data_IF_215682306956
#
_entry.id   IF_215682306956
#
_cell.length_a   1.000
_cell.length_b   1.000
_cell.length_c   1.000
_cell.angle_alpha   90.00
_cell.angle_beta   90.00
_cell.angle_gamma   90.00
#
_symmetry.space_group_name_H-M   'P 1'
#
loop_
_entity.id
_entity.type
_entity.pdbx_description
1 polymer ?
#
# COMPACT_ATOMS: atom_id res chain seq x y z
N UNK A 1 16.30 -9.48 -3.57
CA UNK A 1 15.50 -8.97 -3.89
C UNK A 1 14.10 -8.71 -2.64
N UNK A 2 13.31 -7.92 -2.95
CA UNK A 2 12.22 -7.42 -1.95
C UNK A 2 11.59 -8.66 -1.19
N UNK A 3 10.74 -8.46 0.02
CA UNK A 3 10.05 -9.14 0.26
C UNK A 3 8.40 -8.65 -0.01
N UNK A 4 7.47 -9.55 -0.51
CA UNK A 4 6.24 -9.31 -1.68
C UNK A 4 5.53 -9.76 -0.61
N UNK A 5 4.24 -8.60 -0.17
CA UNK A 5 2.71 -9.24 -0.07
C UNK A 5 2.01 -9.30 -0.82
N UNK A 6 1.09 -10.09 -1.52
CA UNK A 6 0.33 -10.22 -2.72
C UNK A 6 -0.74 -10.28 -1.84
N UNK A 7 -2.14 -9.96 -2.56
CA UNK A 7 -3.65 -10.00 -2.03
C UNK A 7 -4.69 -9.66 -2.88
N UNK A 8 -5.50 -10.11 -2.98
CA UNK A 8 -6.91 -10.25 -3.69
C UNK A 8 -6.74 -11.31 -5.10
N UNK A 9 -7.60 -10.73 -6.17
CA UNK A 9 -8.14 -11.54 -7.56
C UNK A 9 -6.68 -12.03 -8.14
N UNK A 10 -5.88 -11.09 -8.29
CA UNK A 10 -5.05 -11.73 -9.40
C UNK A 10 -3.76 -12.48 -8.24
N UNK A 11 -4.11 -12.54 -6.70
CA UNK A 11 -2.78 -13.24 -6.35
C UNK A 11 -2.10 -14.02 -6.15
N UNK A 12 -2.81 -15.46 -7.08
CA UNK A 12 -1.86 -16.45 -7.42
C UNK A 12 -1.05 -16.32 -8.48
N UNK A 13 -1.89 -15.88 -9.98
CA UNK A 13 -1.32 -15.76 -10.79
C UNK A 13 0.28 -14.80 -10.21
N UNK A 14 0.12 -13.42 -9.86
CA UNK A 14 1.54 -12.81 -9.21
C UNK A 14 2.14 -13.13 -8.66
N UNK A 15 1.65 -14.19 -7.51
CA UNK A 15 3.02 -14.84 -6.66
C UNK A 15 3.54 -15.74 -7.81
N UNK A 16 2.92 -16.25 -8.79
CA UNK A 16 4.15 -17.24 -9.63
C UNK A 16 4.68 -16.14 -10.40
N UNK A 17 4.45 -14.65 -11.25
CA UNK A 17 5.33 -14.32 -11.43
C UNK A 17 5.88 -14.08 -10.87
N UNK A 18 6.18 -13.64 -9.35
CA UNK A 18 7.06 -12.40 -8.97
C UNK A 18 7.98 -13.68 -8.42
N UNK A 19 7.81 -15.20 -7.91
CA UNK A 19 8.78 -16.34 -7.39
C UNK A 19 9.57 -16.82 -8.57
N UNK A 20 8.75 -16.66 -10.36
CA UNK A 20 9.93 -17.07 -11.06
C UNK A 20 10.61 -15.85 -11.30
N UNK A 21 10.48 -14.98 -10.80
CA UNK A 21 11.49 -13.70 -11.43
C UNK A 21 12.65 -13.35 -9.56
N UNK A 22 12.41 -14.32 -8.91
CA UNK A 22 13.18 -14.64 -7.58
C UNK A 22 13.01 -13.40 -6.36
N UNK A 23 11.39 -12.90 -6.38
CA UNK A 23 11.03 -12.26 -5.40
C UNK A 23 11.12 -13.27 -4.24
N UNK A 24 11.13 -12.54 -3.21
CA UNK A 24 10.44 -13.31 -2.01
C UNK A 24 9.19 -12.93 -1.17
N UNK A 25 8.32 -14.25 -1.60
CA UNK A 25 6.77 -14.04 -1.13
C UNK A 25 6.26 -14.05 0.54
N UNK A 26 6.03 -12.72 0.77
CA UNK A 26 6.33 -13.48 2.15
C UNK A 26 4.20 -13.09 3.21
N UNK A 27 4.24 -13.62 3.99
CA UNK A 27 2.44 -13.41 4.49
C UNK A 27 1.48 -13.97 3.71
N UNK A 28 2.26 -15.32 2.65
CA UNK A 28 0.93 -16.00 1.88
C UNK A 28 -0.01 -16.50 2.28
N UNK A 29 -1.22 -16.54 2.05
CA UNK A 29 -2.44 -17.38 2.90
C UNK A 29 -2.04 -18.65 2.60
N UNK A 30 -2.68 -19.91 2.95
CA UNK A 30 -3.00 -21.53 2.97
C UNK A 30 -2.72 -21.56 1.72
N UNK A 31 -3.87 -21.31 0.73
CA UNK A 31 -4.38 -21.18 -0.60
C UNK A 31 -3.09 -21.16 -1.44
N UNK A 32 -2.40 -20.31 -1.56
CA UNK A 32 -1.49 -20.12 -2.12
C UNK A 32 -0.13 -20.54 -2.00
N UNK A 33 0.07 -20.78 -0.43
CA UNK A 33 1.10 -21.80 -0.24
C UNK A 33 0.73 -23.13 -0.89
N UNK A 34 0.16 -23.72 -0.91
CA UNK A 34 -0.03 -25.02 -1.09
C UNK A 34 -0.09 -25.04 -2.56
N UNK A 35 -0.60 -24.15 -3.28
CA UNK A 35 -0.53 -24.15 -5.13
C UNK A 35 0.49 -23.96 -5.62
N UNK A 36 1.74 -23.26 -4.73
CA UNK A 36 2.85 -23.09 -5.38
C UNK A 36 3.64 -23.61 -4.42
N UNK A 37 3.53 -24.29 -3.62
CA UNK A 37 4.79 -24.97 -2.65
C UNK A 37 6.03 -24.34 -1.85
N UNK A 38 5.54 -23.22 -1.28
CA UNK A 38 5.94 -22.09 -0.23
C UNK A 38 5.58 -22.19 0.82
N UNK A 39 6.81 -22.25 1.48
CA UNK A 39 6.83 -22.03 2.85
C UNK A 39 5.98 -20.89 3.40
N UNK A 40 5.72 -20.80 4.96
CA UNK A 40 5.11 -19.67 5.12
C UNK A 40 6.27 -18.91 6.02
N UNK A 41 6.19 -17.49 5.14
CA UNK A 41 7.07 -16.48 5.77
C UNK A 41 6.50 -15.64 6.53
N UNK A 42 7.24 -15.34 7.66
CA UNK A 42 6.66 -14.13 8.87
C UNK A 42 7.38 -12.87 8.67
N UNK A 43 8.18 -12.57 7.97
CA UNK A 43 8.86 -11.24 7.47
C UNK A 43 7.91 -10.42 6.96
N UNK A 44 8.35 -9.13 7.65
CA UNK A 44 8.13 -7.87 7.09
C UNK A 44 7.84 -7.53 5.88
N UNK A 45 6.48 -7.23 4.96
CA UNK A 45 6.77 -7.08 3.51
C UNK A 45 7.01 -5.46 3.22
N UNK A 46 8.28 -5.39 2.59
CA UNK A 46 8.40 -4.33 1.94
C UNK A 46 7.83 -3.57 0.75
N UNK A 47 7.10 -4.30 0.12
CA UNK A 47 5.90 -4.35 -0.83
C UNK A 47 4.44 -4.95 -0.65
N UNK A 48 3.11 -3.98 -0.52
CA UNK A 48 2.63 -5.01 -0.88
C UNK A 48 1.65 -4.52 -2.45
N UNK A 49 1.34 -5.69 -2.74
CA UNK A 49 0.24 -5.87 -4.06
C UNK A 49 -1.18 -6.22 -3.49
N UNK A 50 -2.03 -5.53 -3.90
CA UNK A 50 -3.66 -5.57 -4.10
C UNK A 50 -4.43 -5.05 -4.70
N UNK A 51 -5.57 -5.47 -4.64
CA UNK A 51 -6.46 -4.79 -5.63
C UNK A 51 -6.55 -3.08 -5.00
N UNK A 52 -7.07 -2.42 -5.86
CA UNK A 52 -7.60 -0.78 -5.98
C UNK A 52 -9.13 -1.66 -5.85
N UNK A 53 -9.89 -0.19 -5.48
CA UNK A 53 -11.56 0.15 -5.26
C UNK A 53 -11.54 0.44 -6.71
N UNK A 54 -10.59 1.00 -7.87
CA UNK A 54 -10.74 1.00 -9.07
C UNK A 54 -10.81 -0.47 -9.70
N UNK A 55 -12.10 -0.45 -10.47
CA UNK A 55 -11.78 -1.86 -11.69
C UNK A 55 -10.83 -2.60 -12.12
N UNK A 56 -10.27 -3.62 -12.44
CA UNK A 56 -9.29 -3.79 -12.96
C UNK A 56 -8.06 -3.28 -12.50
N UNK A 57 -7.33 -3.02 -11.15
CA UNK A 57 -6.49 -1.83 -11.04
C UNK A 57 -6.05 -2.39 -9.87
N UNK A 58 -4.60 -2.71 -10.06
CA UNK A 58 -3.83 -3.13 -8.21
C UNK A 58 -3.00 -1.44 -7.71
N UNK A 59 -2.85 -1.68 -6.60
CA UNK A 59 -2.09 -0.98 -6.18
C UNK A 59 -0.86 -1.60 -5.68
N UNK A 60 0.38 -1.26 -6.04
CA UNK A 60 1.83 -1.69 -5.58
C UNK A 60 2.26 -0.08 -4.67
N UNK A 61 2.19 -0.80 -3.72
CA UNK A 61 2.99 0.32 -2.41
C UNK A 61 3.86 -0.64 -1.57
N UNK A 62 4.70 0.62 -0.77
CA UNK A 62 5.67 0.20 -0.18
C UNK A 62 7.20 0.60 -0.03
N UNK A 63 8.07 0.48 0.16
CA UNK A 63 9.63 0.96 -0.39
C UNK A 63 10.14 1.14 -1.27
N UNK A 64 10.54 2.34 -1.78
CA UNK A 64 10.71 3.09 -3.29
C UNK A 64 10.81 2.23 -4.20
N UNK A 65 12.62 1.43 -3.86
CA UNK A 65 13.06 0.64 -4.81
C UNK A 65 12.54 -0.86 -4.51
N UNK A 66 11.72 -1.35 -3.55
CA UNK A 66 10.69 -2.56 -3.44
C UNK A 66 9.52 -2.83 -5.09
N UNK A 67 8.98 -1.49 -4.73
CA UNK A 67 7.61 -0.45 -5.47
C UNK A 67 7.95 -1.11 -7.35
N UNK A 68 9.02 -0.28 -7.39
CA UNK A 68 10.06 -0.50 -8.42
C UNK A 68 10.49 -1.52 -9.11
N UNK A 69 11.13 -2.17 -8.33
CA UNK A 69 10.85 -3.73 -9.03
C UNK A 69 10.07 -4.52 -9.32
N UNK A 70 8.76 -4.60 -8.25
CA UNK A 70 7.77 -4.99 -8.51
C UNK A 70 7.09 -4.46 -9.89
N UNK A 71 7.15 -3.44 -9.54
CA UNK A 71 6.22 -2.37 -11.31
C UNK A 71 6.92 -3.22 -12.41
N UNK A 72 8.08 -3.38 -12.62
CA UNK A 72 8.91 -3.85 -13.58
C UNK A 72 8.68 -5.03 -14.07
N UNK A 73 8.61 -5.80 -13.01
CA UNK A 73 8.19 -7.67 -12.85
C UNK A 73 7.17 -7.50 -13.59
N UNK A 74 6.24 -6.76 -13.16
CA UNK A 74 4.69 -6.52 -14.01
C UNK A 74 4.64 -6.10 -15.13
N UNK A 75 5.37 -4.76 -15.74
CA UNK A 75 5.40 -4.59 -16.38
C UNK A 75 5.84 -5.27 -17.63
N UNK A 76 6.68 -5.61 -17.75
CA UNK A 76 7.67 -6.91 -18.77
C UNK A 76 7.46 -8.01 -18.74
N UNK A 77 6.41 -8.60 -18.06
CA UNK A 77 5.86 -9.89 -18.12
C UNK A 77 4.01 -10.29 -18.46
N UNK A 78 3.79 -8.86 -18.25
CA UNK A 78 2.02 -8.39 -18.65
C UNK A 78 2.05 -7.24 -19.78
N UNK A 79 1.10 -7.73 -21.11
CA UNK A 79 0.84 -7.07 -21.95
C UNK A 79 -0.29 -5.83 -21.47
N UNK A 80 0.02 -4.86 -22.11
CA UNK A 80 -1.07 -3.63 -22.15
C UNK A 80 -1.50 -2.91 -20.56
N UNK A 81 0.11 -2.99 -19.85
CA UNK A 81 -0.67 -2.22 -18.61
C UNK A 81 -0.30 -0.82 -18.43
N UNK A 82 -1.07 0.05 -18.24
CA UNK A 82 -1.10 1.04 -17.85
C UNK A 82 -0.54 1.69 -16.58
N UNK A 83 0.72 2.48 -15.72
CA UNK A 83 1.13 2.60 -14.93
C UNK A 83 0.67 4.19 -14.12
N UNK A 84 0.13 4.15 -13.57
CA UNK A 84 0.29 6.42 -12.77
C UNK A 84 1.20 6.21 -11.41
N UNK A 85 1.98 6.73 -11.44
CA UNK A 85 2.48 6.79 -9.86
C UNK A 85 2.14 7.70 -8.90
N UNK A 86 2.08 7.52 -7.84
CA UNK A 86 1.52 8.45 -7.01
C UNK A 86 2.54 9.84 -6.86
N UNK A 87 1.93 11.03 -6.69
CA UNK A 87 2.97 11.59 -6.46
C UNK A 87 2.51 13.27 -5.73
N UNK A 88 3.24 13.74 -4.89
CA UNK A 88 3.86 12.86 -4.01
C UNK A 88 3.76 11.57 -3.32
N UNK A 89 4.76 10.55 -2.91
CA UNK A 89 4.37 9.46 -2.24
C UNK A 89 3.56 9.53 -0.99
N UNK A 90 2.92 8.16 -1.02
CA UNK A 90 1.82 8.28 -0.09
C UNK A 90 2.79 8.27 1.75
N UNK A 91 2.18 9.53 2.21
CA UNK A 91 2.65 9.96 3.70
C UNK A 91 3.54 10.24 3.81
N UNK A 92 4.12 10.95 2.43
CA UNK A 92 5.53 12.16 2.62
C UNK A 92 5.39 13.30 3.52
N UNK A 93 6.06 13.82 3.71
CA UNK A 93 6.02 15.07 4.96
C UNK A 93 6.61 15.93 4.02
N UNK A 94 5.75 17.05 3.32
CA UNK A 94 6.18 18.11 2.90
C UNK A 94 6.36 19.72 3.33
N UNK A 95 6.85 20.42 3.31
CA UNK A 95 6.79 22.32 3.18
C UNK A 95 6.25 22.60 2.09
N UNK A 96 4.77 22.89 2.20
CA UNK A 96 3.90 23.17 1.01
C UNK A 96 3.51 24.59 1.41
N UNK A 97 3.41 25.36 0.15
CA UNK A 97 3.03 27.03 -0.15
C UNK A 97 1.65 27.20 0.38
N UNK A 98 0.93 27.92 0.87
CA UNK A 98 -0.59 27.94 0.71
C UNK A 98 -0.60 28.83 -0.88
N UNK A 99 -1.02 28.54 -2.14
CA UNK A 99 -1.23 28.88 -3.46
C UNK A 99 -2.32 29.92 -3.43
N UNK A 100 -3.76 29.59 -2.65
CA UNK A 100 -4.82 30.00 -2.35
C UNK A 100 -5.72 29.51 -1.30
N UNK A 101 -7.00 30.60 -1.23
CA UNK A 101 -7.97 30.13 -0.26
C UNK A 101 -9.05 29.62 -0.25
N UNK A 102 -9.62 28.79 -0.36
CA UNK A 102 -11.17 28.33 -1.36
C UNK A 102 -12.02 27.95 -0.55
N UNK A 103 -12.85 28.74 0.21
CA UNK A 103 -14.12 27.66 0.98
C UNK A 103 -13.75 27.10 2.61
N UNK A 104 -12.58 27.69 2.75
CA UNK A 104 -12.41 26.87 4.39
C UNK A 104 -11.24 25.97 3.28
N UNK A 105 -10.74 25.80 2.93
CA UNK A 105 -10.09 24.82 2.31
C UNK A 105 -8.58 25.57 2.14
N UNK A 106 -7.47 25.07 1.98
CA UNK A 106 -6.16 25.46 1.28
C UNK A 106 -5.76 24.97 0.40
N UNK A 107 -5.62 25.31 -0.98
CA UNK A 107 -5.25 24.84 -2.00
C UNK A 107 -3.62 25.34 -2.02
N UNK A 108 -2.03 23.76 -2.23
CA UNK A 108 -1.03 24.07 -1.66
C UNK A 108 -0.17 23.45 -2.80
N UNK A 109 0.86 24.26 -2.92
CA UNK A 109 2.18 24.22 -3.88
C UNK A 109 3.05 23.22 -3.50
N UNK A 110 2.56 21.33 -3.81
CA UNK A 110 3.43 20.63 -3.14
C UNK A 110 5.06 20.74 -4.29
N UNK A 111 6.20 19.74 -3.33
CA UNK A 111 6.99 20.14 -4.64
C UNK A 111 6.64 19.05 -5.85
N UNK A 112 7.51 19.46 -6.76
CA UNK A 112 6.82 18.83 -8.25
C UNK A 112 5.98 20.03 -8.63
N UNK A 113 5.53 20.67 -8.46
CA UNK A 113 4.78 21.56 -8.95
C UNK A 113 2.81 20.43 -8.82
N UNK A 114 3.11 19.94 -7.70
CA UNK A 114 1.52 19.12 -7.38
C UNK A 114 0.98 20.15 -6.89
N UNK A 115 -0.76 20.07 -6.95
CA UNK A 115 -1.74 20.73 -6.32
C UNK A 115 -1.92 19.53 -5.42
N UNK A 116 -1.99 20.06 -4.01
CA UNK A 116 -2.53 19.84 -2.83
C UNK A 116 -4.16 20.54 -1.94
N UNK A 117 -4.73 19.70 -1.49
CA UNK A 117 -6.00 20.43 -0.95
C UNK A 117 -5.83 19.85 0.62
N UNK A 118 -5.70 20.95 1.69
CA UNK A 118 -5.95 20.94 3.03
C UNK A 118 -7.50 21.20 3.71
N UNK A 119 -8.34 20.40 3.79
CA UNK A 119 -9.40 20.62 4.47
C UNK A 119 -9.68 21.36 6.06
N UNK A 120 -10.25 22.14 5.81
CA UNK A 120 -10.48 22.99 7.18
C UNK A 120 -9.35 24.11 7.64
N UNK A 121 -8.90 24.87 6.86
CA UNK A 121 -7.89 25.95 6.58
C UNK A 121 -8.21 26.99 7.17
N UNK A 122 -7.36 27.74 7.88
CA UNK A 122 -7.50 28.87 8.01
C UNK A 122 -6.41 30.04 7.72
N UNK A 123 -5.54 29.11 6.84
CA UNK A 123 -4.32 30.05 7.09
C UNK A 123 -4.69 31.05 6.02
N UNK A 124 -3.05 32.02 5.59
CA UNK A 124 -2.82 33.19 4.58
C UNK A 124 -2.21 32.32 3.59
N UNK A 125 -2.69 33.32 2.55
CA UNK A 125 -2.33 33.11 1.34
C UNK A 125 -0.50 33.38 1.24
N UNK A 126 0.10 32.61 0.47
CA UNK A 126 1.26 32.52 0.60
C UNK A 126 2.47 32.36 1.39
N UNK A 127 1.42 31.71 2.79
CA UNK A 127 2.14 31.09 3.96
C UNK A 127 2.62 29.71 3.47
N UNK A 128 3.76 29.63 4.29
CA UNK A 128 4.29 27.70 4.31
C UNK A 128 2.99 27.09 5.32
N UNK A 129 2.95 25.92 5.14
CA UNK A 129 2.81 24.49 5.87
C UNK A 129 3.06 23.42 5.86
N UNK A 130 3.43 22.72 7.17
CA UNK A 130 3.78 21.23 6.98
C UNK A 130 3.02 20.22 7.05
N UNK A 131 2.90 19.51 6.17
CA UNK A 131 1.45 18.68 5.85
C UNK A 131 2.07 17.51 4.82
N UNK A 132 1.10 16.33 6.09
CA UNK A 132 1.62 15.11 4.82
C UNK A 132 0.49 14.79 3.84
N UNK A 133 0.99 14.04 2.92
CA UNK A 133 0.16 13.44 2.04
C UNK A 133 -0.82 12.33 2.68
N UNK A 134 -1.94 12.27 2.52
CA UNK A 134 -2.79 11.28 2.57
C UNK A 134 -3.75 10.73 1.28
N UNK A 135 -3.71 11.67 0.38
CA UNK A 135 -4.12 10.96 -0.85
C UNK A 135 -2.95 11.75 -2.07
N UNK A 136 -2.23 10.86 -2.73
CA UNK A 136 -1.34 11.19 -3.65
C UNK A 136 -1.74 11.38 -4.77
N UNK A 137 -1.43 12.41 -6.14
CA UNK A 137 -1.90 12.40 -6.97
C UNK A 137 -1.73 11.60 -8.04
N UNK A 138 -2.48 11.26 -8.71
CA UNK A 138 -1.45 9.94 -9.71
C UNK A 138 -1.68 10.64 -11.16
N UNK A 139 -2.69 11.40 -11.42
CA UNK A 139 -3.18 11.66 -13.08
C UNK A 139 -2.90 13.53 -12.91
N UNK A 140 -2.68 14.03 -14.38
CA UNK A 140 -3.02 15.36 -14.85
C UNK A 140 -4.53 15.47 -14.25
N UNK A 141 -4.05 17.02 -13.34
CA UNK A 141 -5.19 17.63 -13.09
C UNK A 141 -6.08 17.33 -11.59
N UNK A 142 -5.71 15.71 -10.88
CA UNK A 142 -6.01 14.88 -9.95
C UNK A 142 -4.95 16.39 -8.75
N UNK A 143 -5.60 16.58 -7.62
CA UNK A 143 -5.17 16.94 -6.42
C UNK A 143 -4.74 15.94 -5.48
N UNK A 144 -3.64 15.91 -5.00
CA UNK A 144 -3.49 14.90 -3.65
C UNK A 144 -4.14 15.99 -2.77
N UNK A 145 -4.33 14.89 -1.66
CA UNK A 145 -5.18 15.23 -0.59
C UNK A 145 -3.84 15.13 1.03
N UNK A 146 -3.86 15.83 1.65
CA UNK A 146 -3.08 16.68 2.64
C UNK A 146 -3.56 16.51 4.04
N UNK A 147 -2.95 16.45 5.01
CA UNK A 147 -3.21 16.42 6.37
C UNK A 147 -1.89 17.46 7.20
N UNK A 148 -2.66 18.04 8.63
CA UNK A 148 -1.45 18.46 9.06
C UNK A 148 -1.24 17.80 10.01
N UNK A 149 -2.11 16.31 10.53
CA UNK A 149 -1.32 15.20 11.52
C UNK A 149 0.38 15.13 10.45
N UNK A 150 1.15 14.78 10.99
CA UNK A 150 2.58 14.37 10.95
C UNK A 150 2.98 12.90 10.92
N UNK A 151 2.94 12.19 9.83
CA UNK A 151 3.26 10.78 10.11
C UNK A 151 4.25 10.08 9.28
N UNK A 152 4.57 9.09 9.97
CA UNK A 152 6.36 8.65 9.59
C UNK A 152 5.40 7.22 10.01
N UNK A 153 5.83 6.19 8.74
CA UNK A 153 5.85 4.64 8.91
C UNK A 153 7.11 4.02 8.95
N UNK A 154 6.75 3.21 9.74
CA UNK A 154 7.84 1.87 9.84
C UNK A 154 7.62 0.64 9.34
N UNK A 155 7.95 -0.84 9.41
CA UNK A 155 7.45 -1.41 8.71
C UNK A 155 6.66 -2.32 10.16
N UNK A 156 6.32 -2.22 11.38
CA UNK A 156 5.53 -2.45 11.87
C UNK A 156 4.57 -1.85 12.87
N UNK A 157 4.85 -0.27 12.61
CA UNK A 157 4.11 1.05 13.20
C UNK A 157 3.80 2.05 12.01
N UNK A 158 3.17 3.05 12.36
CA UNK A 158 3.03 4.18 11.71
C UNK A 158 2.81 5.30 12.52
N UNK A 159 3.65 6.18 13.09
CA UNK A 159 3.88 7.00 14.51
C UNK A 159 3.04 8.09 13.78
N UNK A 160 2.02 9.14 14.29
CA UNK A 160 1.28 10.15 14.07
C UNK A 160 1.15 11.26 15.03
N UNK A 161 2.04 12.10 15.01
CA UNK A 161 1.72 13.15 15.41
C UNK A 161 0.50 14.12 15.36
N UNK A 162 -0.25 14.63 16.51
CA UNK A 162 -1.77 15.29 16.28
C UNK A 162 -3.05 14.78 16.56
N UNK A 163 -2.37 12.99 16.97
CA UNK A 163 -3.71 11.95 16.93
C UNK A 163 -3.67 11.41 18.28
N UNK A 164 -2.77 11.30 18.96
CA UNK A 164 -2.79 10.50 20.11
C UNK A 164 -3.42 9.39 20.25
N UNK A 165 -3.98 8.84 19.33
CA UNK A 165 -5.02 7.21 19.35
C UNK A 165 -3.57 6.01 19.31
N UNK A 166 -4.26 5.43 19.49
CA UNK A 166 -3.73 3.96 19.28
C UNK A 166 -4.59 3.42 18.47
N UNK A 167 -4.15 2.74 16.71
CA UNK A 167 -5.03 2.52 16.03
C UNK A 167 -4.70 1.19 15.95
N UNK A 168 -5.29 0.07 15.25
CA UNK A 168 -4.63 -1.32 14.81
C UNK A 168 -4.94 -1.41 13.29
N UNK A 169 -3.99 -1.92 12.06
CA UNK A 169 -4.82 -2.58 11.18
C UNK A 169 -5.97 -3.72 11.41
N UNK A 170 -6.54 -4.02 10.50
CA UNK A 170 -8.01 -4.88 10.34
C UNK A 170 -7.70 -6.38 10.89
N UNK A 171 -6.47 -6.87 10.33
CA UNK A 171 -6.10 -7.85 10.44
C UNK A 171 -4.98 -8.75 11.16
N UNK A 172 -4.80 -6.97 12.45
CA UNK A 172 -4.57 -8.03 13.57
C UNK A 172 -5.53 -8.26 14.64
N UNK A 173 -6.65 -9.03 14.57
CA UNK A 173 -7.43 -9.42 15.17
C UNK A 173 -7.40 -10.41 16.26
N UNK A 174 -6.65 -10.83 17.25
CA UNK A 174 -5.90 -11.26 18.48
C UNK A 174 -6.10 -10.60 19.12
N UNK A 175 -7.20 -10.51 20.24
CA UNK A 175 -7.04 -9.66 21.39
C UNK A 175 -6.36 -9.72 22.68
N UNK A 176 -4.85 -10.95 22.29
CA UNK A 176 -4.01 -10.91 23.47
C UNK A 176 -2.73 -9.84 22.97
N UNK A 177 -2.63 -9.74 21.81
CA UNK A 177 -1.88 -9.45 21.13
C UNK A 177 -2.13 -7.78 21.06
N UNK A 178 -2.97 -7.40 20.46
CA UNK A 178 -3.66 -6.02 20.70
C UNK A 178 -3.63 -5.36 21.96
N UNK A 179 -3.57 -6.35 23.51
CA UNK A 179 -3.57 -5.60 24.65
C UNK A 179 -2.04 -5.58 24.82
N UNK A 180 -1.00 -6.33 24.59
CA UNK A 180 0.61 -6.26 24.82
C UNK A 180 1.00 -5.40 23.93
N UNK A 181 0.52 -4.66 22.38
CA UNK A 181 0.88 -3.88 21.52
C UNK A 181 0.28 -2.32 22.46
N UNK A 182 -1.03 -2.45 22.84
CA UNK A 182 -1.58 -1.23 23.69
C UNK A 182 -0.81 -1.16 24.99
N UNK A 183 -0.10 -1.97 25.42
CA UNK A 183 0.84 -1.30 27.02
C UNK A 183 2.00 -1.09 26.45
N UNK A 184 2.65 -1.71 24.94
CA UNK A 184 4.02 -1.11 24.70
C UNK A 184 3.64 0.64 24.34
N UNK A 185 2.65 0.61 23.09
CA UNK A 185 2.28 2.08 23.12
C UNK A 185 1.98 2.92 24.01
N UNK A 186 1.01 2.63 24.83
CA UNK A 186 0.97 3.22 26.30
C UNK A 186 2.70 3.66 26.87
N UNK A 187 3.14 2.51 27.27
CA UNK A 187 4.61 2.59 27.72
C UNK A 187 5.72 3.53 26.99
N UNK A 188 5.75 3.40 25.97
CA UNK A 188 6.10 4.41 24.98
C UNK A 188 6.22 5.85 24.55
N UNK A 189 4.45 6.22 24.42
CA UNK A 189 4.18 7.28 24.02
C UNK A 189 3.59 8.13 24.95
N UNK A 190 2.80 7.85 26.31
CA UNK A 190 1.73 8.39 27.07
C UNK A 190 2.52 9.64 27.31
N UNK A 191 1.73 10.86 27.15
CA UNK A 191 1.77 12.28 27.47
C UNK A 191 2.93 13.22 26.30
N UNK A 192 3.26 12.32 25.23
CA UNK A 192 3.86 12.77 23.72
C UNK A 192 3.06 13.52 23.04
N UNK A 193 1.46 13.30 23.21
CA UNK A 193 0.78 13.92 21.86
C UNK A 193 0.99 12.62 20.41
N UNK A 194 1.43 11.81 20.67
CA UNK A 194 1.86 10.91 19.15
C UNK A 194 0.94 9.91 19.75
N UNK A 195 0.30 9.90 18.41
CA UNK A 195 -0.43 8.62 18.18
C UNK A 195 0.31 7.35 17.52
N UNK A 196 -0.37 6.22 17.35
CA UNK A 196 0.30 4.97 16.86
C UNK A 196 -0.61 4.19 16.31
N UNK A 197 -0.52 3.84 14.97
CA UNK A 197 -0.96 3.10 14.37
C UNK A 197 -0.32 1.52 13.99
N UNK A 198 -0.82 0.78 14.63
CA UNK A 198 -0.23 -0.94 13.69
C UNK A 198 -0.33 -1.59 13.08
N UNK A 199 0.62 -1.67 11.45
CA UNK A 199 0.41 -2.20 10.94
C UNK A 199 0.08 -4.13 10.83
N UNK A 200 -0.55 -4.43 9.85
CA UNK A 200 -0.43 -6.01 10.25
C UNK A 200 1.09 -6.67 10.06
N UNK A 201 2.53 -6.19 9.60
CA UNK A 201 3.64 -6.53 10.15
C UNK A 201 3.76 -7.02 11.58
N UNK A 202 3.28 -6.00 12.50
CA UNK A 202 3.43 -6.17 13.70
C UNK A 202 2.63 -7.30 14.77
N UNK A 203 1.44 -8.40 13.74
CA UNK A 203 1.29 -9.36 14.19
C UNK A 203 2.36 -10.12 14.60
N UNK A 204 3.73 -10.08 13.80
CA UNK A 204 4.07 -11.40 13.91
C UNK A 204 5.73 -11.36 14.27
N UNK A 205 5.57 -9.67 15.03
CA UNK A 205 7.07 -9.24 15.10
C UNK A 205 7.14 -9.68 16.83
N UNK A 206 8.47 -9.08 17.19
CA UNK A 206 8.56 -9.92 18.70
C UNK A 206 8.49 -8.14 19.38
N UNK A 207 7.89 -8.12 20.56
CA UNK A 207 7.59 -6.25 21.11
C UNK A 207 9.19 -5.58 21.23
N UNK A 208 10.08 -6.24 21.25
CA UNK A 208 11.51 -5.85 21.51
C UNK A 208 11.37 -4.76 20.19
N UNK A 209 11.73 -5.43 18.76
CA UNK A 209 11.50 -5.12 17.66
C UNK A 209 10.63 -3.72 17.28
N UNK A 210 9.49 -3.89 17.72
CA UNK A 210 8.36 -3.00 17.40
C UNK A 210 9.03 -1.86 18.74
N UNK A 211 9.13 -1.90 19.53
CA UNK A 211 10.03 -0.87 20.61
C UNK A 211 10.75 -0.06 20.04
N UNK A 212 11.77 -1.02 19.09
CA UNK A 212 13.16 -0.36 18.69
C UNK A 212 12.59 0.69 17.55
N UNK A 213 11.25 0.19 16.70
CA UNK A 213 11.11 0.80 15.68
C UNK A 213 10.59 1.70 16.09
N UNK A 214 9.33 2.18 17.34
CA UNK A 214 8.89 3.24 17.43
C UNK A 214 10.05 4.35 17.98
N UNK A 215 11.21 3.59 18.80
CA UNK A 215 12.02 4.60 19.09
C UNK A 215 12.75 5.39 17.94
N UNK A 216 12.95 4.68 16.83
CA UNK A 216 13.59 5.07 15.63
C UNK A 216 12.61 6.27 14.91
N UNK A 217 11.63 5.67 15.00
CA UNK A 217 10.32 6.83 14.04
C UNK A 217 10.16 8.14 15.33
N UNK A 218 10.51 8.06 16.70
CA UNK A 218 10.39 9.52 17.70
C UNK A 218 11.76 9.98 16.93
N UNK A 219 12.68 9.24 16.72
CA UNK A 219 14.07 10.53 16.22
C UNK A 219 13.38 10.62 14.98
N UNK A 220 13.19 10.41 14.07
CA UNK A 220 12.52 10.82 12.91
C UNK A 220 11.77 11.93 12.80
N UNK A 221 10.70 12.00 13.89
CA UNK A 221 9.79 12.94 14.22
C UNK A 221 10.11 13.88 14.75
N UNK A 222 11.27 13.93 15.35
CA UNK A 222 11.87 15.19 15.72
C UNK A 222 13.22 15.40 14.69
N UNK A 223 13.45 15.28 13.78
CA UNK A 223 14.29 15.46 12.85
C UNK A 223 13.60 16.18 11.72
N UNK A 224 12.29 15.67 11.70
CA UNK A 224 11.33 16.64 10.36
C UNK A 224 11.01 18.38 11.13
N UNK A 225 10.92 17.86 12.73
CA UNK A 225 9.90 19.20 13.11
C UNK A 225 11.30 20.05 13.43
N UNK A 226 12.74 19.72 13.36
CA UNK A 226 13.49 20.40 13.54
C UNK A 226 13.68 21.23 12.19
N UNK A 227 13.85 20.51 10.88
CA UNK A 227 13.46 20.86 9.79
C UNK A 227 12.54 21.93 9.26
N UNK A 228 11.60 21.57 9.93
CA UNK A 228 9.93 22.22 9.25
C UNK A 228 10.45 23.45 9.75
N UNK A 229 11.06 24.18 10.73
CA UNK A 229 11.51 25.33 10.96
C UNK A 229 12.33 26.21 10.56
N UNK A 230 13.11 25.66 9.36
CA UNK A 230 13.99 26.28 8.66
C UNK A 230 13.17 26.96 7.92
N UNK A 231 13.62 28.27 7.47
CA UNK A 231 13.00 28.84 6.17
C UNK A 231 12.90 28.63 5.33
N UNK A 232 11.89 29.29 4.27
CA UNK A 232 11.49 29.71 3.18
C UNK A 232 11.52 29.28 1.52
N UNK A 233 11.27 27.53 1.41
CA UNK A 233 10.78 26.96 0.85
C UNK A 233 10.37 25.56 0.51
N UNK A 234 9.67 25.76 -0.76
CA UNK A 234 8.69 24.34 -0.84
C UNK A 234 9.47 22.86 -0.75
N UNK A 235 9.41 22.06 -0.30
CA UNK A 235 10.58 21.22 0.01
C UNK A 235 9.92 19.37 0.74
N UNK A 236 10.53 18.71 0.11
CA UNK A 236 10.66 17.25 0.99
C UNK A 236 11.02 17.18 2.22
N UNK A 237 10.50 17.42 4.07
CA UNK A 237 10.86 16.54 4.85
C UNK A 237 11.44 15.78 5.12
N UNK A 238 10.54 14.69 4.99
CA UNK A 238 10.28 13.40 4.87
C UNK A 238 9.81 12.35 3.84
N UNK A 239 10.53 11.35 3.15
CA UNK A 239 10.09 10.65 1.80
C UNK A 239 9.13 9.50 2.94
N UNK A 240 7.26 9.36 1.95
CA UNK A 240 6.96 8.15 2.57
C UNK A 240 7.21 7.06 1.73
N UNK A 241 6.42 6.36 1.74
CA UNK A 241 5.86 4.83 1.10
C UNK A 241 5.44 5.48 -0.73
N UNK A 242 6.48 4.70 -1.66
CA UNK A 242 5.86 5.24 -3.16
C UNK A 242 5.00 4.40 -3.45
N UNK A 243 4.00 4.56 -4.24
CA UNK A 243 2.69 4.07 -4.36
C UNK A 243 3.01 4.13 -6.22
N UNK A 244 2.33 2.76 -6.67
CA UNK A 244 1.49 3.16 -7.80
C UNK A 244 0.18 2.29 -8.47
N UNK A 245 -0.50 2.98 -9.23
CA UNK A 245 -1.64 2.35 -9.70
C UNK A 245 -1.18 1.43 -10.92
N UNK A 246 -1.70 0.15 -11.24
CA UNK A 246 -1.14 -0.55 -12.34
C UNK A 246 -2.50 -1.36 -13.01
N UNK A 247 -3.29 -0.35 -14.08
CA UNK A 247 -3.89 -0.75 -15.06
C UNK A 247 -4.04 -2.08 -15.49
N UNK A 248 -4.80 -2.96 -15.33
CA UNK A 248 -4.86 -4.42 -16.25
C UNK A 248 -6.27 -4.27 -17.30
N UNK A 249 -5.31 -4.15 -18.47
CA UNK A 249 -6.46 -4.55 -19.62
C UNK A 249 -6.36 -5.78 -19.84
N UNK A 250 -7.69 -5.95 -20.72
CA UNK A 250 -7.95 -7.41 -21.38
C UNK A 250 -6.85 -8.48 -21.46
N UNK A 251 -5.56 -8.09 -22.25
CA UNK A 251 -4.45 -8.55 -22.79
C UNK A 251 -3.77 -9.31 -21.42
N UNK A 252 -3.10 -7.69 -20.43
CA UNK A 252 -2.84 -8.79 -19.25
C UNK A 252 -3.83 -9.72 -18.23
N UNK A 253 -4.69 -9.29 -18.64
CA UNK A 253 -5.78 -10.35 -17.76
C UNK A 253 -5.78 -11.82 -18.07
N UNK A 254 -5.91 -11.76 -19.09
CA UNK A 254 -5.63 -13.16 -20.43
C UNK A 254 -4.19 -13.96 -20.19
N UNK A 255 -3.40 -13.11 -20.13
CA UNK A 255 -1.32 -13.40 -19.55
C UNK A 255 -1.75 -13.85 -18.00
N UNK A 256 -2.57 -13.22 -17.39
CA UNK A 256 -2.86 -13.24 -15.72
C UNK A 256 -3.20 -15.11 -15.18
N UNK A 257 -4.00 -15.18 -16.22
CA UNK A 257 -4.77 -16.50 -16.24
C UNK A 257 -4.42 -17.53 -16.89
N UNK A 258 -3.25 -17.66 -17.76
CA UNK A 258 -2.10 -18.32 -18.53
C UNK A 258 -1.15 -18.78 -17.32
N UNK A 259 -0.96 -17.47 -16.64
CA UNK A 259 0.11 -17.53 -15.34
C UNK A 259 -0.38 -18.63 -14.33
N UNK A 260 -1.86 -18.02 -13.79
CA UNK A 260 -2.40 -18.75 -13.10
C UNK A 260 -2.30 -20.49 -13.10
N UNK A 261 -2.83 -20.68 -14.50
CA UNK A 261 -2.90 -22.07 -15.08
C UNK A 261 -1.95 -22.88 -14.72
N UNK A 262 -0.75 -22.55 -14.51
CA UNK A 262 0.39 -23.13 -14.32
C UNK A 262 0.43 -24.45 -12.55
N UNK A 263 -0.19 -23.55 -11.94
CA UNK A 263 -0.45 -23.84 -10.16
C UNK A 263 -2.27 -24.19 -10.06
N UNK A 264 -2.72 -23.59 -10.87
CA UNK A 264 -3.92 -24.34 -9.99
C UNK A 264 -5.13 -23.90 -11.14
N UNK A 265 -6.65 -25.04 -11.55
CA UNK A 265 -7.57 -24.97 -12.44
C UNK A 265 -8.02 -23.62 -12.65
N UNK A 266 -7.74 -23.32 -13.96
CA UNK A 266 -8.10 -21.73 -14.16
C UNK A 266 -9.23 -21.66 -15.45
N UNK A 267 -10.47 -21.11 -15.27
CA UNK A 267 -11.55 -20.86 -16.41
C UNK A 267 -11.01 -19.87 -17.67
N UNK A 268 -11.95 -19.88 -18.25
CA UNK A 268 -11.62 -19.10 -19.26
C UNK A 268 -11.93 -17.76 -18.96
N UNK A 269 -11.20 -16.55 -18.81
CA UNK A 269 -11.31 -14.83 -18.81
C UNK A 269 -11.68 -15.01 -17.36
N UNK A 270 -11.00 -15.84 -16.08
CA UNK A 270 -10.99 -15.63 -14.55
C UNK A 270 -11.13 -14.93 -14.33
N UNK A 271 -9.73 -13.43 -14.42
CA UNK A 271 -9.36 -12.53 -14.49
C UNK A 271 -10.49 -11.41 -14.90
N UNK A 272 -11.09 -11.23 -15.94
CA UNK A 272 -11.72 -10.55 -16.26
C UNK A 272 -13.20 -10.29 -15.81
N UNK A 273 -13.13 -11.87 -16.02
CA UNK A 273 -14.99 -12.27 -15.02
C UNK A 273 -15.19 -11.81 -13.35
N UNK A 274 -13.95 -12.29 -12.76
CA UNK A 274 -13.90 -11.58 -11.22
C UNK A 274 -13.70 -10.11 -10.88
N UNK A 275 -12.91 -9.40 -11.92
CA UNK A 275 -13.03 -8.16 -11.97
C UNK A 275 -14.19 -7.65 -12.26
N UNK A 276 -15.43 -8.15 -13.16
CA UNK A 276 -16.86 -7.77 -13.43
C UNK A 276 -17.72 -8.34 -12.25
N UNK A 277 -17.33 -9.01 -11.16
CA UNK A 277 -18.09 -8.85 -9.60
C UNK A 277 -18.66 -10.77 -10.59
N UNK A 278 -18.32 -11.20 -11.15
CA UNK A 278 -18.74 -12.46 -11.16
C UNK A 278 -17.77 -13.45 -10.84
N UNK A 279 -17.39 -12.91 -9.38
CA UNK A 279 -16.41 -14.47 -8.64
C UNK A 279 -17.21 -15.70 -8.17
N UNK A 280 -18.09 -15.84 -7.83
CA UNK A 280 -19.14 -17.05 -7.46
C UNK A 280 -19.03 -18.20 -8.61
N UNK A 281 -19.26 -17.21 -9.81
CA UNK A 281 -19.75 -17.86 -10.90
C UNK A 281 -18.34 -18.90 -11.55
N UNK A 282 -17.14 -18.21 -11.58
CA UNK A 282 -15.81 -18.48 -12.02
C UNK A 282 -15.46 -19.32 -10.95
N UNK A 283 -15.61 -19.29 -9.37
CA UNK A 283 -15.33 -20.26 -8.50
C UNK A 283 -15.83 -21.87 -8.79
N UNK A 284 -17.54 -21.80 -9.22
CA UNK A 284 -18.13 -23.02 -9.10
C UNK A 284 -17.56 -23.67 -11.02
N UNK A 285 -17.26 -22.86 -11.60
CA UNK A 285 -16.30 -23.69 -12.64
C UNK A 285 -15.40 -24.22 -12.54
N UNK A 286 -14.28 -23.35 -11.85
CA UNK A 286 -13.12 -24.13 -11.57
C UNK A 286 -13.12 -25.27 -10.59
N UNK A 287 -13.89 -24.94 -9.87
CA UNK A 287 -14.46 -26.33 -9.11
C UNK A 287 -15.36 -27.84 -9.52
N UNK A 288 -15.89 -27.39 -10.62
CA UNK A 288 -15.89 -28.40 -11.98
C UNK A 288 -15.08 -29.38 -12.65
N UNK A 289 -13.88 -27.89 -13.12
CA UNK A 289 -12.77 -28.13 -13.95
C UNK A 289 -11.80 -29.15 -13.07
N UNK A 290 -11.63 -28.87 -11.61
CA UNK A 290 -10.66 -29.33 -10.61
C UNK A 290 -11.48 -31.13 -10.69
N UNK A 291 -12.40 -30.95 -10.26
CA UNK A 291 -13.26 -32.21 -10.29
C UNK A 291 -13.04 -33.21 -12.25
N UNK A 292 -12.51 -32.71 -12.85
CA UNK A 292 -12.70 -33.44 -14.38
C UNK A 292 -14.01 -33.50 -14.89
N UNK A 293 -15.37 -32.66 -14.29
CA UNK A 293 -16.99 -33.09 -14.75
C UNK A 293 -16.64 -32.04 -16.02
N UNK A 294 -16.03 -31.08 -16.43
CA UNK A 294 -15.37 -30.04 -17.26
C UNK A 294 -14.38 -29.70 -18.24
N UNK A 295 -14.09 -29.52 -19.34
CA UNK A 295 -13.00 -29.09 -20.05
C UNK A 295 -13.21 -27.44 -19.73
N UNK A 296 -11.61 -27.18 -20.07
CA UNK A 296 -11.62 -25.75 -19.81
C UNK A 296 -11.88 -25.15 -21.14
N UNK A 297 -11.86 -25.53 -22.08
CA UNK A 297 -12.85 -24.83 -23.47
C UNK A 297 -14.12 -24.73 -22.89
N UNK A 298 -14.87 -25.89 -22.31
CA UNK A 298 -16.10 -25.53 -22.03
C UNK A 298 -16.61 -24.42 -20.81
N UNK A 299 -15.69 -23.64 -20.41
CA UNK A 299 -15.81 -22.62 -19.99
C UNK A 299 -15.77 -20.90 -20.49
N UNK A 300 -15.12 -21.18 -21.82
CA UNK A 300 -15.53 -19.76 -22.63
C UNK A 300 -16.56 -19.57 -22.41
N UNK A 301 -17.02 -18.25 -22.62
CA UNK A 301 -18.42 -17.49 -23.40
C UNK A 301 -18.35 -17.09 -24.83
#
# INVERSE_FOLDING_TARGET
MPNVRIRGISSTAITFLLVSKGFRVVQASDVIRERLGIPFDKAPAEVTVKDSSEPSTLVVLGKRGAVEGVVEALVSELEDVVVWWGRPGLHTVVKARVSRVENGRCILELPGGVEGVLEACDSRENGFLVVTVVKPSFRKGERAIVSRELRVDGDYVSLIKGSGRIEFSEFIRDQARRAELSSLAVSKLMGSGIGVRFRSNSQYAELHEIAAEIDSLLRRLREIDARSRMEGSINVLHEGESIALVYLASPAKTRLDELRSRVAPTAVGHHQLKYMGLGELVDFAEYLLANRAISREATGL
#
